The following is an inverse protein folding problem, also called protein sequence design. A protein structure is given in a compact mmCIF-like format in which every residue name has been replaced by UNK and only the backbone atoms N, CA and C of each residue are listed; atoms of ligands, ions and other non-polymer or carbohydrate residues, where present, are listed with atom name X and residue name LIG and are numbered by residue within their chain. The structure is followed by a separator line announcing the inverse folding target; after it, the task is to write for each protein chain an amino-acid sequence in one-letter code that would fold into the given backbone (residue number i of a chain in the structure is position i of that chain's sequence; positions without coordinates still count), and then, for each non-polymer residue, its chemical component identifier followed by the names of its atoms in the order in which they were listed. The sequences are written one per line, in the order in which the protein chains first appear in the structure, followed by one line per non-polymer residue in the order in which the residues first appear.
data_IF_849908549088
#
_entry.id   IF_849908549088
#
_cell.length_a   1.000
_cell.length_b   1.000
_cell.length_c   1.000
_cell.angle_alpha   90.00
_cell.angle_beta   90.00
_cell.angle_gamma   90.00
#
_symmetry.space_group_name_H-M   'P 1'
#
loop_
_entity.id
_entity.type
_entity.pdbx_description
1 polymer ?
#
# COMPACT_ATOMS: atom_id res chain seq x y z
N UNK A 1 24.23 -4.86 -8.33
CA UNK A 1 25.30 -4.50 -7.73
C UNK A 1 25.49 -4.60 -6.47
N UNK A 2 26.74 -5.51 -5.52
CA UNK A 2 26.46 -5.56 -4.39
C UNK A 2 27.82 -4.47 -4.36
N UNK A 3 27.24 -4.15 -2.80
CA UNK A 3 27.80 -2.98 -2.19
C UNK A 3 28.34 -3.05 -0.52
N UNK A 4 29.87 -3.51 -0.69
CA UNK A 4 30.00 -3.30 1.25
C UNK A 4 30.35 -1.83 1.47
N UNK A 5 30.13 -1.43 2.41
CA UNK A 5 30.23 -0.22 3.52
C UNK A 5 30.63 0.02 4.62
N UNK A 6 32.22 1.08 4.63
CA UNK A 6 32.54 1.29 6.26
C UNK A 6 31.60 1.86 7.18
N UNK A 7 30.43 1.40 7.86
CA UNK A 7 29.49 2.50 8.75
C UNK A 7 29.69 3.01 9.44
N UNK A 8 31.09 3.27 10.00
CA UNK A 8 31.60 4.48 10.34
C UNK A 8 32.07 5.46 9.79
N UNK A 9 32.77 5.31 8.79
CA UNK A 9 33.70 6.11 8.06
C UNK A 9 32.45 6.88 6.86
N UNK A 10 31.45 5.87 6.79
CA UNK A 10 30.34 5.89 5.82
C UNK A 10 30.99 5.78 4.23
N UNK A 11 32.09 5.38 4.25
CA UNK A 11 32.75 5.29 2.54
C UNK A 11 32.83 3.50 2.43
N UNK A 12 32.70 3.58 1.18
CA UNK A 12 32.44 2.18 0.04
C UNK A 12 33.42 1.39 0.79
N UNK A 13 33.93 0.29 0.74
CA UNK A 13 35.18 -0.72 1.32
C UNK A 13 35.05 -1.28 -0.08
N UNK A 14 34.37 -2.32 -0.79
CA UNK A 14 34.47 -2.61 -2.10
C UNK A 14 32.82 -3.02 -2.22
N UNK A 15 32.95 -3.08 -4.07
CA UNK A 15 31.48 -3.47 -4.50
C UNK A 15 32.11 -4.61 -5.96
N UNK A 16 30.69 -5.47 -6.35
CA UNK A 16 30.62 -6.60 -7.21
C UNK A 16 29.63 -6.01 -8.03
N UNK A 17 29.60 -5.86 -9.70
CA UNK A 17 28.90 -6.40 -10.57
C UNK A 17 28.69 -7.58 -10.39
N UNK A 18 27.17 -7.92 -10.42
CA UNK A 18 26.29 -9.00 -10.32
C UNK A 18 24.99 -9.23 -11.15
N UNK A 19 24.76 -10.52 -11.39
CA UNK A 19 23.34 -11.03 -12.20
C UNK A 19 22.57 -10.64 -11.29
N UNK A 20 22.19 -11.30 -10.18
CA UNK A 20 21.23 -11.45 -9.81
C UNK A 20 21.41 -11.72 -8.26
N UNK A 21 22.62 -11.51 -7.48
CA UNK A 21 22.93 -11.26 -6.01
C UNK A 21 22.64 -12.89 -5.42
N UNK A 22 22.93 -13.72 -6.26
CA UNK A 22 23.15 -15.49 -5.79
C UNK A 22 23.97 -15.73 -4.63
N UNK A 23 23.46 -16.69 -4.08
CA UNK A 23 24.66 -17.18 -3.10
C UNK A 23 26.06 -17.14 -3.47
N UNK A 24 26.33 -17.33 -4.66
CA UNK A 24 27.91 -17.35 -5.12
C UNK A 24 28.20 -16.63 -5.09
N UNK A 25 27.39 -15.61 -5.85
CA UNK A 25 27.34 -13.98 -6.17
C UNK A 25 27.98 -13.29 -4.67
N UNK A 26 27.37 -13.55 -3.79
CA UNK A 26 27.83 -12.87 -2.78
C UNK A 26 29.22 -13.20 -2.02
N UNK A 27 29.26 -14.56 -1.70
CA UNK A 27 30.51 -15.64 -1.46
C UNK A 27 31.76 -14.91 -2.15
N UNK A 28 31.53 -15.14 -3.69
CA UNK A 28 32.71 -14.19 -4.49
C UNK A 28 33.03 -13.14 -3.87
N UNK A 29 32.02 -11.70 -3.56
CA UNK A 29 32.43 -10.47 -3.18
C UNK A 29 32.96 -10.47 -1.58
N UNK A 30 32.56 -11.55 -0.77
CA UNK A 30 32.61 -11.60 0.68
C UNK A 30 34.57 -12.33 0.72
N UNK A 31 34.71 -12.87 0.14
CA UNK A 31 36.14 -13.82 -0.01
C UNK A 31 37.29 -12.44 -0.29
N UNK A 32 36.48 -11.54 -1.98
CA UNK A 32 37.36 -10.60 -1.78
C UNK A 32 37.66 -9.40 -0.80
N UNK A 33 36.77 -9.56 -0.19
CA UNK A 33 36.04 -8.10 0.91
C UNK A 33 37.29 -8.73 2.00
N UNK A 34 37.10 -9.54 2.62
CA UNK A 34 37.83 -10.37 3.50
C UNK A 34 39.41 -10.16 3.12
N UNK A 35 39.84 -10.02 1.86
CA UNK A 35 41.02 -10.12 1.64
C UNK A 35 41.53 -8.30 1.25
N UNK A 36 40.68 -7.44 1.26
CA UNK A 36 41.06 -6.10 0.97
C UNK A 36 41.10 -5.36 2.66
N UNK A 37 40.04 -6.07 3.39
CA UNK A 37 40.04 -5.51 5.06
C UNK A 37 41.54 -5.58 5.56
N UNK A 38 41.66 -4.12 6.22
CA UNK A 38 43.48 -4.77 6.86
C UNK A 38 42.81 -5.11 8.43
N UNK A 39 42.15 -5.31 9.13
CA UNK A 39 41.40 -5.96 10.33
C UNK A 39 40.57 -6.41 10.19
N UNK A 40 40.29 -7.68 11.69
CA UNK A 40 39.47 -9.10 11.85
C UNK A 40 38.16 -7.64 11.52
N UNK A 41 37.11 -8.16 10.96
CA UNK A 41 35.04 -7.29 11.09
C UNK A 41 34.59 -7.74 12.44
N UNK A 42 34.10 -6.63 13.31
CA UNK A 42 33.43 -7.18 14.42
C UNK A 42 32.19 -7.77 14.67
N UNK A 43 31.38 -7.27 13.47
CA UNK A 43 30.09 -7.11 13.07
C UNK A 43 29.84 -6.95 11.69
N UNK A 44 28.91 -7.17 11.15
CA UNK A 44 28.66 -7.03 9.79
C UNK A 44 26.95 -6.62 10.10
N UNK A 45 26.24 -5.99 9.31
CA UNK A 45 24.80 -5.59 9.30
C UNK A 45 24.39 -5.87 8.05
N UNK A 46 23.63 -6.69 7.63
CA UNK A 46 23.15 -7.14 6.56
C UNK A 46 21.26 -6.80 6.36
N UNK A 47 20.58 -7.22 5.31
CA UNK A 47 19.21 -6.87 5.21
C UNK A 47 18.81 -8.49 5.55
N UNK A 48 17.25 -8.35 4.79
CA UNK A 48 16.44 -9.98 5.10
C UNK A 48 17.16 -10.62 3.76
N UNK A 49 18.46 -10.69 3.43
CA UNK A 49 18.33 -11.91 2.40
C UNK A 49 18.96 -13.01 2.84
N UNK A 50 18.27 -14.25 2.83
CA UNK A 50 18.83 -15.19 2.81
C UNK A 50 19.83 -15.61 2.16
N UNK A 51 20.26 -15.37 1.24
CA UNK A 51 21.97 -15.49 0.60
C UNK A 51 22.84 -14.79 1.14
N UNK A 52 22.79 -13.22 1.62
CA UNK A 52 23.22 -12.69 1.68
C UNK A 52 23.96 -13.29 3.44
N UNK A 53 22.99 -13.85 4.51
CA UNK A 53 23.00 -14.24 5.42
C UNK A 53 23.87 -15.55 5.80
N UNK A 54 23.49 -16.62 4.28
CA UNK A 54 24.49 -17.91 3.83
C UNK A 54 26.41 -17.70 3.80
N UNK A 55 26.64 -16.11 2.97
CA UNK A 55 27.58 -15.76 2.65
C UNK A 55 28.36 -15.25 3.77
N UNK A 56 27.41 -14.50 4.32
CA UNK A 56 28.12 -14.15 5.65
C UNK A 56 28.38 -15.60 6.29
N UNK A 57 27.65 -16.31 6.65
CA UNK A 57 28.26 -17.51 7.69
C UNK A 57 29.39 -18.43 6.91
N UNK A 58 29.14 -18.50 5.81
CA UNK A 58 30.10 -19.27 5.19
C UNK A 58 31.71 -18.88 5.28
N UNK A 59 31.72 -17.33 5.18
CA UNK A 59 33.30 -16.35 4.74
C UNK A 59 33.46 -15.73 6.49
N UNK A 60 32.68 -15.59 7.00
CA UNK A 60 33.36 -15.05 8.31
C UNK A 60 32.38 -15.77 9.33
N UNK A 61 32.31 -16.76 9.80
CA UNK A 61 31.82 -17.58 10.60
C UNK A 61 31.26 -17.37 12.03
N UNK A 62 32.72 -16.49 12.50
CA UNK A 62 32.93 -16.45 13.84
C UNK A 62 31.99 -14.98 14.15
N UNK A 63 31.90 -14.25 13.06
CA UNK A 63 31.03 -12.44 12.68
C UNK A 63 29.77 -12.48 13.22
N UNK A 64 29.44 -11.26 14.10
CA UNK A 64 28.19 -11.03 14.87
C UNK A 64 27.43 -10.53 13.70
N UNK A 65 26.42 -11.00 13.25
CA UNK A 65 25.50 -10.85 12.33
C UNK A 65 24.38 -9.92 12.88
N UNK A 66 23.62 -8.85 12.16
CA UNK A 66 23.08 -7.85 12.26
C UNK A 66 21.98 -7.31 11.41
N UNK A 67 20.60 -7.34 11.69
CA UNK A 67 19.70 -7.22 10.59
C UNK A 67 19.38 -5.65 10.41
N UNK A 68 19.53 -4.98 9.31
CA UNK A 68 19.45 -3.55 8.97
C UNK A 68 18.28 -3.09 9.98
N UNK A 69 18.05 -2.41 10.43
CA UNK A 69 17.01 -1.40 11.21
C UNK A 69 16.15 -0.74 10.02
N UNK A 70 16.51 -0.38 9.54
CA UNK A 70 15.85 0.56 8.00
C UNK A 70 15.19 -0.90 7.29
N UNK A 71 15.69 -1.82 6.84
CA UNK A 71 15.53 -3.17 6.42
C UNK A 71 13.86 -3.47 7.54
N UNK A 72 14.35 -3.41 8.78
CA UNK A 72 13.57 -3.99 9.79
C UNK A 72 11.83 -3.37 9.85
N UNK A 73 12.21 -1.90 9.67
CA UNK A 73 11.17 -0.68 9.73
C UNK A 73 10.61 -0.93 8.83
N UNK A 74 11.50 -0.93 7.22
CA UNK A 74 10.33 -1.24 5.96
C UNK A 74 9.52 -2.55 5.96
N UNK A 75 10.37 -3.89 6.20
CA UNK A 75 9.85 -4.83 6.57
C UNK A 75 8.28 -4.61 6.51
N UNK A 76 7.97 -4.21 8.08
CA UNK A 76 6.87 -4.08 8.48
C UNK A 76 5.70 -3.56 7.62
N UNK A 77 6.64 -2.02 7.45
CA UNK A 77 5.75 -0.81 6.32
C UNK A 77 5.48 -1.36 4.90
N UNK A 78 6.06 -2.08 4.57
CA UNK A 78 5.54 -2.65 3.31
C UNK A 78 4.51 -3.53 3.65
N UNK A 79 4.67 -4.84 4.26
CA UNK A 79 3.60 -5.71 4.63
C UNK A 79 2.39 -4.56 4.83
N UNK A 80 2.34 -3.69 6.00
CA UNK A 80 0.96 -2.97 6.33
C UNK A 80 0.87 -2.13 4.91
N UNK A 81 1.32 -1.79 4.22
CA UNK A 81 1.27 -1.08 3.19
C UNK A 81 0.57 -2.21 1.91
N UNK A 82 0.66 -2.98 1.75
CA UNK A 82 0.25 -4.54 1.32
C UNK A 82 -1.30 -4.70 1.78
N UNK A 83 -1.60 -4.47 3.36
CA UNK A 83 -2.73 -5.16 3.92
C UNK A 83 -3.69 -4.08 3.74
N UNK A 84 -3.18 -2.71 3.52
CA UNK A 84 -4.15 -1.32 3.66
C UNK A 84 -4.19 -1.32 1.68
N UNK A 85 -3.57 -1.75 1.22
CA UNK A 85 -3.90 -1.72 -0.69
C UNK A 85 -4.83 -2.84 -0.97
N UNK A 86 -5.02 -4.16 -0.01
CA UNK A 86 -6.32 -5.05 0.52
C UNK A 86 -7.33 -5.17 0.40
N UNK A 87 -6.80 -3.60 2.12
CA UNK A 87 -8.65 -3.11 2.76
C UNK A 87 -9.22 -2.50 1.75
N UNK A 88 -8.31 -1.29 0.55
CA UNK A 88 -8.85 -0.47 -0.07
C UNK A 88 -9.65 -1.25 -1.83
N UNK A 89 -8.84 -2.01 -2.02
CA UNK A 89 -9.59 -3.31 -2.87
C UNK A 89 -10.89 -3.12 -2.14
N UNK A 90 -10.90 -4.57 -1.50
CA UNK A 90 -12.28 -4.95 -0.66
C UNK A 90 -13.48 -4.17 -0.14
N UNK A 91 -13.22 -2.71 0.44
CA UNK A 91 -14.38 -2.06 1.29
C UNK A 91 -14.24 -0.90 -0.31
N UNK A 92 -13.50 -0.54 -0.64
CA UNK A 92 -13.46 1.02 -1.76
C UNK A 92 -13.87 0.69 -2.71
N UNK A 93 -12.38 0.08 -3.93
CA UNK A 93 -12.67 -0.08 -4.99
C UNK A 93 -13.81 -0.59 -5.45
N UNK A 94 -13.57 -2.23 -4.74
CA UNK A 94 -14.88 -3.11 -5.10
C UNK A 94 -16.34 -2.07 -5.42
N UNK A 95 -16.51 -1.94 -4.00
CA UNK A 95 -18.03 -0.76 -3.54
C UNK A 95 -18.19 0.04 -5.16
N UNK A 96 -17.10 0.99 -5.60
CA UNK A 96 -17.41 1.60 -6.64
C UNK A 96 -17.63 0.91 -8.00
N UNK A 97 -16.92 -0.22 -8.23
CA UNK A 97 -16.98 -0.72 -9.17
C UNK A 97 -18.29 -1.10 -9.40
N UNK A 98 -19.24 -1.21 -7.94
CA UNK A 98 -20.68 -2.68 -7.86
C UNK A 98 -21.56 -1.06 -8.30
N UNK A 99 -21.40 -0.01 -7.74
CA UNK A 99 -22.20 1.39 -8.14
C UNK A 99 -21.87 1.70 -9.49
N UNK A 100 -20.74 1.57 -9.97
CA UNK A 100 -20.85 1.86 -12.22
C UNK A 100 -21.26 0.68 -12.43
N UNK A 101 -21.35 -0.68 -11.96
CA UNK A 101 -22.21 -2.01 -12.62
C UNK A 101 -23.50 -1.64 -12.31
N UNK A 102 -24.39 -1.26 -11.48
CA UNK A 102 -25.12 -0.64 -11.24
C UNK A 102 -26.05 -0.06 -12.11
N UNK A 103 -25.21 1.29 -12.36
CA UNK A 103 -25.49 2.27 -13.57
C UNK A 103 -25.48 1.90 -14.71
N UNK A 104 -24.97 0.87 -15.58
CA UNK A 104 -24.15 0.10 -16.77
C UNK A 104 -25.47 -1.15 -16.72
N UNK A 105 -25.99 -1.48 -15.75
CA UNK A 105 -27.62 -2.48 -15.86
C UNK A 105 -28.86 -1.29 -15.91
N UNK A 106 -28.58 -0.70 -15.16
CA UNK A 106 -30.17 0.19 -15.67
C UNK A 106 -30.21 1.08 -16.51
N UNK A 107 -28.66 1.22 -17.59
CA UNK A 107 -28.85 1.71 -18.47
C UNK A 107 -29.13 0.70 -19.88
N UNK A 108 -28.69 -0.33 -19.98
CA UNK A 108 -29.22 -1.57 -20.57
C UNK A 108 -30.48 -2.01 -20.52
N UNK A 109 -31.21 -1.87 -19.00
CA UNK A 109 -32.28 -2.54 -18.88
C UNK A 109 -33.50 -1.06 -19.67
N UNK A 110 -32.84 0.46 -19.97
CA UNK A 110 -33.48 1.04 -20.45
C UNK A 110 -33.12 0.99 -21.95
N UNK A 111 -32.76 0.13 -22.79
CA UNK A 111 -32.49 -0.08 -24.46
C UNK A 111 -33.08 -1.28 -24.78
N UNK A 112 -33.88 -2.48 -23.70
CA UNK A 112 -34.04 -3.64 -23.72
C UNK A 112 -33.19 -4.00 -24.40
N UNK A 113 -32.02 -3.97 -23.97
CA UNK A 113 -31.04 -5.08 -24.15
C UNK A 113 -31.16 -6.19 -23.76
N UNK A 114 -31.37 -7.15 -23.77
CA UNK A 114 -31.14 -8.62 -23.14
C UNK A 114 -29.99 -9.01 -22.40
N UNK A 115 -29.99 -8.49 -21.19
CA UNK A 115 -29.33 -8.99 -19.93
C UNK A 115 -29.52 -9.74 -18.97
N UNK A 116 -27.77 -10.31 -19.36
CA UNK A 116 -27.67 -11.17 -18.26
C UNK A 116 -28.16 -11.23 -16.85
N UNK A 117 -29.06 -11.93 -16.07
CA UNK A 117 -28.68 -11.49 -14.28
C UNK A 117 -27.49 -11.33 -14.00
N UNK A 118 -27.56 -10.01 -12.93
CA UNK A 118 -26.51 -9.74 -12.17
C UNK A 118 -26.66 -10.26 -11.01
N UNK A 119 -24.86 -10.90 -10.63
CA UNK A 119 -25.21 -11.69 -9.20
C UNK A 119 -25.54 -10.63 -8.60
N UNK A 120 -25.88 -11.24 -7.27
CA UNK A 120 -26.20 -10.40 -5.99
C UNK A 120 -25.06 -9.29 -5.69
N UNK A 121 -25.09 -8.05 -5.60
CA UNK A 121 -24.54 -7.43 -5.10
C UNK A 121 -23.53 -7.47 -3.95
N UNK A 122 -22.42 -7.33 -3.42
CA UNK A 122 -21.92 -7.60 -2.55
C UNK A 122 -22.11 -6.16 -1.22
N UNK A 123 -22.34 -5.16 -1.89
CA UNK A 123 -23.00 -4.21 -0.96
C UNK A 123 -24.25 -3.79 -0.23
N UNK A 124 -24.79 -4.19 0.55
CA UNK A 124 -25.69 -3.71 0.79
C UNK A 124 -26.85 -2.74 0.56
N UNK A 125 -26.17 -1.62 -0.06
CA UNK A 125 -26.24 0.04 -0.26
C UNK A 125 -26.66 -0.17 -1.94
N UNK A 126 -25.87 -0.61 -2.27
CA UNK A 126 -26.18 -0.80 -3.75
C UNK A 126 -26.85 -2.19 -4.41
N UNK A 127 -27.04 -2.81 -3.22
CA UNK A 127 -28.25 -3.74 -3.71
C UNK A 127 -29.86 -3.53 -3.54
N UNK A 128 -29.68 -2.67 -2.42
CA UNK A 128 -30.67 -1.60 -1.91
C UNK A 128 -31.49 -0.76 -3.27
N UNK A 129 -30.21 0.16 -3.32
CA UNK A 129 -30.91 0.94 -5.10
C UNK A 129 -31.14 -0.11 -6.36
N UNK A 130 -30.61 -1.32 -6.67
CA UNK A 130 -30.95 -2.04 -7.26
C UNK A 130 -32.77 -2.75 -7.18
N UNK A 131 -32.99 -3.09 -5.77
CA UNK A 131 -34.51 -3.13 -6.12
C UNK A 131 -35.29 -1.71 -5.79
N UNK A 132 -34.68 -0.73 -5.54
CA UNK A 132 -35.94 0.29 -5.75
C UNK A 132 -35.79 0.56 -7.52
N UNK A 133 -34.59 0.12 -7.83
CA UNK A 133 -34.83 0.75 -9.23
C UNK A 133 -35.49 -0.48 -9.89
N UNK A 134 -35.65 -2.06 -9.60
CA UNK A 134 -36.43 -2.82 -9.96
C UNK A 134 -38.22 -1.80 -9.86
N UNK A 135 -38.02 -1.72 -8.40
CA UNK A 135 -39.63 -1.58 -8.38
C UNK A 135 -40.27 -0.17 -9.30
N UNK A 136 -38.91 0.82 -9.40
CA UNK A 136 -39.60 2.08 -9.96
C UNK A 136 -39.73 1.86 -11.30
N UNK A 137 -39.13 0.82 -11.75
CA UNK A 137 -39.49 0.12 -13.41
C UNK A 137 -40.36 -0.14 -13.26
N UNK A 138 -41.31 -1.33 -12.55
CA UNK A 138 -42.78 -1.81 -12.66
C UNK A 138 -43.78 -0.31 -12.32
N UNK A 139 -43.25 0.42 -11.62
CA UNK A 139 -44.56 1.83 -11.80
C UNK A 139 -44.88 2.45 -12.85
N UNK A 140 -43.19 2.69 -13.76
CA UNK A 140 -43.57 3.68 -14.78
C UNK A 140 -43.81 2.66 -16.12
N UNK A 141 -43.94 0.92 -15.86
CA UNK A 141 -44.31 0.41 -17.47
C UNK A 141 -45.68 0.60 -17.21
N UNK A 142 -46.38 1.25 -16.24
CA UNK A 142 -48.19 0.90 -16.46
C UNK A 142 -48.38 1.53 -17.50
N UNK A 143 -49.62 1.24 -17.99
CA UNK A 143 -50.44 1.96 -18.89
C UNK A 143 -50.93 3.19 -18.90
N UNK A 144 -51.71 3.42 -18.08
CA UNK A 144 -52.40 4.79 -18.02
C UNK A 144 -51.44 5.59 -16.83
N UNK A 145 -51.19 6.94 -17.50
CA UNK A 145 -50.16 7.89 -16.58
C UNK A 145 -50.71 8.11 -15.33
N UNK A 146 -52.18 8.13 -14.38
CA UNK A 146 -52.70 8.23 -13.54
C UNK A 146 -51.92 6.80 -12.98
N UNK A 147 -52.13 5.69 -12.96
CA UNK A 147 -51.93 4.67 -12.37
C UNK A 147 -49.90 4.76 -12.19
N UNK A 148 -49.30 5.12 -13.41
CA UNK A 148 -47.83 5.23 -12.84
C UNK A 148 -47.89 6.27 -11.90
N UNK A 149 -48.36 7.70 -11.84
CA UNK A 149 -48.21 8.80 -11.19
C UNK A 149 -48.40 8.03 -9.02
N UNK A 150 -49.87 7.64 -9.17
CA UNK A 150 -49.97 6.81 -7.68
C UNK A 150 -49.19 5.63 -7.23
N UNK A 151 -48.86 4.61 -8.40
CA UNK A 151 -47.50 3.77 -7.94
C UNK A 151 -46.40 4.14 -7.59
N UNK A 152 -46.11 5.52 -8.25
CA UNK A 152 -44.70 6.15 -7.68
C UNK A 152 -45.12 6.78 -6.20
N UNK A 153 -45.90 7.47 -6.34
CA UNK A 153 -46.18 8.32 -4.96
C UNK A 153 -46.02 6.93 -3.44
N UNK A 154 -46.90 6.09 -4.04
CA UNK A 154 -46.93 5.05 -3.11
C UNK A 154 -45.58 4.40 -2.67
N UNK A 155 -44.52 3.49 -4.13
CA UNK A 155 -43.41 4.04 -3.92
C UNK A 155 -42.42 4.61 -2.96
N UNK A 156 -42.40 6.18 -3.32
CA UNK A 156 -41.88 6.59 -2.14
C UNK A 156 -42.40 7.18 -0.23
N UNK A 157 -43.42 6.30 -0.53
CA UNK A 157 -43.74 6.38 0.77
C UNK A 157 -43.25 5.12 1.43
N UNK A 158 -42.44 4.19 0.95
CA UNK A 158 -42.46 2.84 1.41
C UNK A 158 -40.89 2.98 2.25
N UNK A 159 -40.90 1.72 3.18
CA UNK A 159 -39.71 2.30 4.14
C UNK A 159 -38.66 1.98 3.54
N UNK A 160 -38.58 1.24 2.04
CA UNK A 160 -37.46 0.79 1.49
C UNK A 160 -36.70 2.07 0.76
N UNK A 161 -37.58 2.72 0.36
CA UNK A 161 -37.64 4.07 -0.12
C UNK A 161 -37.24 5.03 0.68
N UNK A 162 -37.32 5.65 1.65
CA UNK A 162 -37.57 6.07 2.82
C UNK A 162 -36.33 6.17 3.57
N UNK A 163 -35.82 4.93 3.68
CA UNK A 163 -34.44 4.43 4.14
C UNK A 163 -32.97 4.65 3.22
N UNK A 164 -33.43 4.42 1.81
CA UNK A 164 -32.21 4.86 1.00
C UNK A 164 -32.00 6.22 1.10
N UNK A 165 -30.48 6.12 0.96
CA UNK A 165 -29.67 6.87 1.26
C UNK A 165 -29.63 7.98 0.08
N UNK A 166 -29.53 7.75 -1.58
CA UNK A 166 -30.20 8.20 -2.33
C UNK A 166 -31.41 9.25 -2.68
N UNK A 167 -32.30 9.12 -1.74
CA UNK A 167 -33.97 9.76 -1.38
C UNK A 167 -33.79 11.18 -2.14
N UNK A 168 -33.27 12.17 -0.88
CA UNK A 168 -33.28 13.36 -0.90
C UNK A 168 -32.58 13.80 -2.14
N UNK A 169 -31.60 13.48 -3.19
CA UNK A 169 -30.87 13.78 -4.21
C UNK A 169 -31.99 13.29 -5.18
N UNK A 170 -32.50 11.80 -5.39
CA UNK A 170 -33.76 11.54 -6.39
C UNK A 170 -34.93 12.56 -5.89
N UNK A 171 -35.67 12.66 -4.83
CA UNK A 171 -36.81 13.43 -4.87
C UNK A 171 -36.91 14.78 -5.29
N UNK A 172 -35.50 15.67 -5.35
CA UNK A 172 -35.26 16.89 -5.69
C UNK A 172 -34.67 16.87 -7.10
N UNK A 173 -34.81 15.96 -7.69
CA UNK A 173 -34.94 15.40 -8.80
C UNK A 173 -36.29 15.32 -9.66
N UNK A 174 -36.41 14.60 -9.04
CA UNK A 174 -38.08 14.30 -9.40
C UNK A 174 -39.04 15.44 -9.44
N UNK A 175 -39.15 16.35 -8.18
CA UNK A 175 -39.53 17.40 -8.09
C UNK A 175 -39.30 18.66 -9.24
N UNK A 176 -38.09 18.60 -9.57
CA UNK A 176 -37.91 19.44 -10.21
C UNK A 176 -38.79 19.46 -11.83
N UNK A 177 -38.89 17.88 -12.19
CA UNK A 177 -39.67 17.48 -13.73
C UNK A 177 -40.85 18.44 -13.23
N UNK A 178 -41.63 18.38 -12.14
CA UNK A 178 -43.11 19.16 -12.47
C UNK A 178 -42.92 20.65 -12.00
N UNK A 179 -42.49 20.74 -10.96
CA UNK A 179 -42.19 22.36 -10.54
C UNK A 179 -41.15 23.30 -11.34
N UNK A 180 -39.93 22.94 -11.86
CA UNK A 180 -39.33 23.74 -13.21
C UNK A 180 -39.66 23.77 -14.49
N UNK A 181 -40.15 22.35 -14.70
CA UNK A 181 -40.11 21.68 -16.46
C UNK A 181 -41.72 21.63 -16.46
N UNK A 182 -42.83 22.32 -15.77
CA UNK A 182 -43.85 22.22 -15.60
C UNK A 182 -44.57 20.79 -16.73
N UNK A 183 -44.06 19.83 -16.24
CA UNK A 183 -44.74 19.19 -17.12
C UNK A 183 -45.80 18.36 -15.59
N UNK A 184 -46.87 17.45 -17.08
CA UNK A 184 -48.43 17.10 -16.11
C UNK A 184 -48.62 15.47 -16.31
N UNK A 185 -48.57 14.52 -15.52
CA UNK A 185 -48.92 12.89 -16.14
C UNK A 185 -49.86 13.07 -16.76
N UNK A 186 -49.67 13.30 -18.04
CA UNK A 186 -50.39 12.75 -19.06
C UNK A 186 -49.26 11.83 -20.29
N UNK A 187 -50.52 11.26 -21.48
CA UNK A 187 -50.31 10.49 -22.42
C UNK A 187 -48.89 10.93 -23.18
N UNK A 188 -49.16 12.57 -23.47
CA UNK A 188 -48.20 12.96 -24.00
C UNK A 188 -46.82 13.12 -23.82
N UNK A 189 -46.47 13.54 -22.35
CA UNK A 189 -45.67 13.87 -21.14
C UNK A 189 -45.04 13.01 -21.02
N UNK A 190 -45.42 11.36 -20.87
CA UNK A 190 -44.76 10.27 -20.41
C UNK A 190 -43.74 10.17 -20.74
N UNK A 191 -43.58 10.27 -22.10
CA UNK A 191 -42.59 10.27 -22.84
C UNK A 191 -41.43 11.13 -22.59
N UNK A 192 -41.27 12.07 -22.03
CA UNK A 192 -40.40 12.77 -21.20
C UNK A 192 -40.16 12.77 -20.24
N UNK A 193 -41.57 12.17 -19.33
CA UNK A 193 -41.54 11.87 -17.36
C UNK A 193 -40.61 11.15 -17.71
N UNK A 194 -40.40 9.90 -17.93
CA UNK A 194 -40.03 8.32 -17.60
C UNK A 194 -38.52 8.86 -17.73
N UNK A 195 -37.68 9.16 -19.12
CA UNK A 195 -36.52 9.24 -18.45
C UNK A 195 -36.08 10.21 -18.15
N UNK A 196 -36.50 11.13 -17.48
CA UNK A 196 -35.61 12.03 -16.88
C UNK A 196 -36.16 11.50 -15.35
N UNK A 197 -37.14 10.59 -14.66
CA UNK A 197 -36.66 10.13 -13.60
C UNK A 197 -35.71 8.79 -13.62
N UNK A 198 -35.92 8.40 -14.72
CA UNK A 198 -34.13 7.01 -14.57
C UNK A 198 -32.86 8.65 -14.53
N UNK A 199 -33.05 9.29 -15.03
CA UNK A 199 -32.04 9.99 -15.14
C UNK A 199 -31.88 10.63 -13.31
N UNK A 200 -33.11 11.28 -12.51
CA UNK A 200 -32.94 11.49 -11.54
C UNK A 200 -32.36 9.89 -10.55
N UNK A 201 -32.84 9.17 -10.90
CA UNK A 201 -32.12 7.68 -10.46
C UNK A 201 -30.49 7.65 -10.55
N UNK A 202 -30.31 7.87 -11.42
CA UNK A 202 -29.24 7.82 -12.19
C UNK A 202 -27.79 8.89 -11.22
N UNK A 203 -28.77 9.70 -11.23
CA UNK A 203 -28.06 11.30 -10.19
C UNK A 203 -27.66 10.96 -9.14
N UNK A 204 -28.48 10.32 -8.39
CA UNK A 204 -28.51 10.09 -7.12
C UNK A 204 -27.66 8.68 -6.57
N UNK A 205 -27.88 7.21 -7.66
CA UNK A 205 -26.63 6.40 -7.37
C UNK A 205 -25.14 7.23 -7.53
N UNK A 206 -24.88 7.58 -8.05
CA UNK A 206 -23.59 8.90 -8.49
C UNK A 206 -22.90 9.59 -7.29
N UNK A 207 -24.31 10.52 -6.64
CA UNK A 207 -23.81 11.47 -5.30
C UNK A 207 -22.78 10.52 -4.14
N UNK A 208 -24.22 9.24 -4.47
CA UNK A 208 -23.64 7.96 -3.01
C UNK A 208 -22.48 7.77 -3.75
N UNK A 209 -22.12 7.52 -5.05
CA UNK A 209 -20.95 6.97 -5.15
C UNK A 209 -19.68 7.82 -5.20
N UNK A 210 -19.84 9.32 -5.39
CA UNK A 210 -19.03 10.28 -5.07
C UNK A 210 -18.86 10.59 -3.94
N UNK A 211 -19.18 10.19 -2.30
CA UNK A 211 -19.02 9.68 -1.36
C UNK A 211 -18.08 9.01 -0.93
N UNK A 212 -18.05 7.48 -2.05
CA UNK A 212 -17.48 6.65 -1.68
C UNK A 212 -15.96 7.13 -2.41
N UNK A 213 -15.82 7.71 -3.52
CA UNK A 213 -14.74 7.80 -3.69
C UNK A 213 -13.74 8.79 -3.17
N UNK A 214 -14.61 9.82 -2.40
CA UNK A 214 -13.79 10.58 -1.86
C UNK A 214 -13.17 10.01 -0.46
N UNK A 215 -14.05 9.53 -0.05
CA UNK A 215 -13.34 8.54 1.41
C UNK A 215 -12.59 7.69 1.06
N UNK A 216 -12.19 6.87 -0.25
CA UNK A 216 -11.29 6.57 -0.74
C UNK A 216 -9.82 7.15 -0.74
N UNK A 217 -10.36 8.49 -1.59
CA UNK A 217 -9.20 9.30 -1.18
C UNK A 217 -8.59 10.15 0.02
N UNK A 218 -9.48 10.22 1.08
CA UNK A 218 -9.29 10.76 2.19
C UNK A 218 -8.44 9.26 2.60
N UNK A 219 -8.81 8.31 2.60
CA UNK A 219 -8.18 6.92 3.21
C UNK A 219 -6.82 6.75 2.33
N UNK A 220 -6.62 6.82 1.16
CA UNK A 220 -5.28 6.69 0.52
C UNK A 220 -4.41 8.17 1.20
N UNK A 221 -4.99 9.26 1.86
CA UNK A 221 -3.73 9.91 2.76
C UNK A 221 -3.81 9.82 3.64
N UNK A 222 -4.72 9.20 4.72
CA UNK A 222 -4.86 8.27 5.94
C UNK A 222 -3.44 7.01 6.11
N UNK A 223 -3.47 6.53 5.12
CA UNK A 223 -2.62 5.57 4.47
C UNK A 223 -1.13 5.42 5.19
N UNK A 224 -0.57 6.81 4.46
CA UNK A 224 0.91 7.65 4.67
C UNK A 224 0.73 7.78 6.10
N UNK A 225 0.40 8.83 6.62
CA UNK A 225 0.19 9.31 7.84
C UNK A 225 0.20 7.94 8.89
N UNK A 226 -0.22 6.87 8.62
CA UNK A 226 -0.40 5.60 10.13
C UNK A 226 0.88 5.45 9.71
N UNK A 227 1.60 5.05 8.75
CA UNK A 227 2.96 4.23 8.79
C UNK A 227 4.18 5.31 8.76
N UNK A 228 3.69 6.69 9.11
CA UNK A 228 5.02 7.67 9.44
C UNK A 228 5.32 7.23 10.68
N UNK A 229 6.94 7.44 10.93
CA UNK A 229 7.45 7.16 12.41
C UNK A 229 7.37 8.33 13.05
N UNK A 230 6.45 8.97 14.36
CA UNK A 230 6.58 9.43 15.08
C UNK A 230 7.52 11.21 14.89
N UNK A 231 8.75 10.65 14.75
CA UNK A 231 10.02 11.63 15.04
C UNK A 231 10.05 12.10 13.96
N UNK A 232 9.48 11.94 12.60
CA UNK A 232 9.34 12.53 11.12
C UNK A 232 8.00 13.32 11.12
N UNK A 233 7.28 13.17 12.24
CA UNK A 233 5.86 13.93 12.78
C UNK A 233 6.06 15.03 12.75
N UNK A 234 5.53 16.61 12.11
CA UNK A 234 4.89 17.98 12.33
C UNK A 234 4.01 17.90 12.89
N UNK A 235 3.78 19.18 13.38
CA UNK A 235 2.49 19.41 14.55
C UNK A 235 1.00 18.98 13.25
N UNK A 236 1.16 19.67 12.10
CA UNK A 236 -0.01 19.20 11.08
C UNK A 236 -0.06 17.75 10.89
N UNK A 237 1.17 17.49 10.33
CA UNK A 237 0.86 15.98 10.65
C UNK A 237 0.07 15.12 11.64
N UNK A 238 0.40 14.97 12.82
CA UNK A 238 -0.43 14.90 13.82
C UNK A 238 -1.72 15.27 14.04
N UNK A 239 -2.51 16.37 13.80
CA UNK A 239 -3.15 16.97 13.35
C UNK A 239 -4.58 16.55 12.20
N UNK A 240 -3.80 16.26 11.35
CA UNK A 240 -4.36 15.37 10.37
C UNK A 240 -4.87 13.73 10.80
N UNK A 241 -3.47 13.23 11.34
CA UNK A 241 -3.96 12.18 11.67
C UNK A 241 -4.69 11.64 12.41
N UNK A 242 -5.42 12.55 13.71
CA UNK A 242 -5.97 12.62 14.38
C UNK A 242 -7.64 12.76 13.91
N UNK A 243 -7.56 12.89 13.08
CA UNK A 243 -8.54 13.49 12.26
C UNK A 243 -9.19 11.92 11.19
N UNK A 244 -8.36 11.47 10.69
CA UNK A 244 -8.39 10.52 9.96
C UNK A 244 -8.26 9.22 10.96
N UNK A 245 -7.72 9.01 12.16
CA UNK A 245 -8.13 7.96 13.13
C UNK A 245 -9.56 8.23 13.51
N UNK A 246 -10.35 9.14 13.51
CA UNK A 246 -11.89 9.76 13.74
C UNK A 246 -12.21 8.88 12.60
N UNK A 247 -12.13 9.21 11.62
CA UNK A 247 -12.98 8.79 10.14
C UNK A 247 -12.67 7.26 10.03
N UNK A 248 -11.84 7.02 10.44
CA UNK A 248 -11.22 5.29 9.80
C UNK A 248 -10.82 4.68 11.41
N UNK A 249 -11.59 4.22 11.82
CA UNK A 249 -10.98 4.01 13.84
C UNK A 249 -10.20 2.80 13.85
N UNK A 250 -10.68 1.59 12.75
CA UNK A 250 -10.08 0.46 12.57
C UNK A 250 -8.65 1.18 11.85
N UNK A 251 -7.86 2.04 12.10
CA UNK A 251 -6.56 1.74 12.14
C UNK A 251 -5.95 2.07 13.06
N UNK A 252 -6.68 2.54 13.69
CA UNK A 252 -6.31 3.08 15.35
C UNK A 252 -5.59 1.81 15.97
N UNK A 253 -5.57 0.36 15.91
CA UNK A 253 -4.68 -0.62 16.47
C UNK A 253 -3.59 -1.05 15.66
N UNK A 254 -3.69 -0.83 14.29
CA UNK A 254 -2.38 -0.46 13.35
C UNK A 254 -1.21 1.09 13.84
N UNK A 255 -1.58 1.93 13.90
CA UNK A 255 -1.00 2.93 14.41
C UNK A 255 -0.21 2.49 16.24
N UNK A 256 -1.28 2.24 16.82
CA UNK A 256 -1.04 1.71 18.25
C UNK A 256 0.40 1.17 18.19
N UNK A 257 0.37 -0.27 17.45
CA UNK A 257 1.45 -1.33 17.28
C UNK A 257 2.45 -0.65 16.80
N UNK A 258 2.20 -0.41 15.81
CA UNK A 258 3.39 0.51 14.80
C UNK A 258 4.07 1.70 15.40
N UNK A 259 3.66 2.29 16.79
CA UNK A 259 4.17 3.45 17.28
C UNK A 259 5.04 2.65 18.38
N UNK A 260 4.41 1.71 18.87
CA UNK A 260 5.01 0.61 19.78
C UNK A 260 5.93 0.13 19.03
N UNK A 261 6.04 -0.22 17.79
CA UNK A 261 7.21 -0.91 17.77
C UNK A 261 8.31 -0.13 17.25
N UNK A 262 8.09 1.29 16.51
CA UNK A 262 9.28 2.40 16.58
C UNK A 262 9.72 2.72 17.85
N UNK A 263 9.08 2.68 18.51
CA UNK A 263 9.83 2.90 20.14
C UNK A 263 10.77 2.15 20.39
N UNK A 264 10.48 1.01 20.36
CA UNK A 264 11.52 -0.61 20.30
C UNK A 264 12.81 0.10 19.97
N UNK A 265 13.14 0.70 19.12
CA UNK A 265 14.32 1.17 18.69
C UNK A 265 14.69 2.22 19.63
N UNK A 266 14.28 2.49 20.54
CA UNK A 266 14.58 3.82 21.46
C UNK A 266 14.93 3.45 22.89
N UNK A 267 14.41 2.38 23.53
CA UNK A 267 14.15 2.19 24.33
C UNK A 267 15.18 0.99 24.77
N UNK A 268 16.23 1.11 26.16
CA UNK A 268 17.34 0.24 26.34
C UNK A 268 16.80 -0.68 26.21
N UNK A 269 17.74 -2.22 25.93
CA UNK A 269 17.41 -3.10 26.33
C UNK A 269 16.89 -3.65 27.31
N UNK A 270 16.97 -3.58 28.59
CA UNK A 270 15.92 -4.21 29.24
C UNK A 270 14.65 -3.77 29.77
N UNK A 271 14.25 -2.47 28.69
CA UNK A 271 12.77 -2.47 29.33
C UNK A 271 12.33 -1.99 27.32
N UNK A 272 12.97 -3.23 26.88
CA UNK A 272 12.67 -3.48 25.78
C UNK A 272 11.06 -4.59 25.81
N UNK A 273 10.18 -4.64 24.79
CA UNK A 273 8.99 -5.90 25.09
C UNK A 273 9.22 -6.22 23.71
N UNK A 274 9.35 -8.06 23.85
CA UNK A 274 9.40 -8.69 22.71
C UNK A 274 8.58 -8.45 21.58
N UNK A 275 9.07 -8.73 20.11
CA UNK A 275 7.94 -8.35 19.02
C UNK A 275 6.55 -9.29 19.27
N UNK A 276 7.03 -10.39 19.93
CA UNK A 276 5.55 -10.92 19.47
C UNK A 276 4.23 -9.95 19.83
N UNK A 277 4.12 -9.17 20.12
CA UNK A 277 3.04 -8.01 20.08
C UNK A 277 2.55 -7.79 18.47
N UNK A 278 3.01 -7.82 17.66
CA UNK A 278 2.87 -7.16 16.46
C UNK A 278 2.04 -8.51 15.73
N UNK A 279 1.95 -9.78 16.45
CA UNK A 279 1.21 -11.12 15.72
C UNK A 279 -0.40 -10.30 16.07
N UNK A 280 -0.67 -9.08 16.55
CA UNK A 280 -2.03 -8.97 17.19
C UNK A 280 -2.30 -8.03 15.62
N UNK A 281 -0.77 -7.60 14.67
CA UNK A 281 -1.21 -7.16 13.49
C UNK A 281 -2.05 -8.01 12.39
N UNK A 282 -2.01 -9.28 12.47
CA UNK A 282 -2.20 -10.23 11.93
C UNK A 282 -3.34 -10.73 12.20
N UNK A 283 -4.43 -11.50 11.26
CA UNK A 283 -5.66 -12.33 11.58
C UNK A 283 -5.57 -13.41 10.27
N UNK A 284 -6.34 -14.52 9.98
CA UNK A 284 -6.47 -15.20 9.10
C UNK A 284 -6.73 -14.99 8.08
N UNK A 285 -7.61 -13.64 7.56
CA UNK A 285 -7.50 -12.71 6.70
C UNK A 285 -6.94 -11.70 6.46
N UNK A 286 -5.88 -11.81 6.82
CA UNK A 286 -4.21 -11.04 6.65
C UNK A 286 -3.61 -11.13 5.66
N UNK A 287 -3.26 -10.11 4.79
CA UNK A 287 -2.21 -10.04 3.61
C UNK A 287 -1.07 -11.17 3.89
N UNK A 288 -0.66 -11.81 2.64
CA UNK A 288 0.76 -12.94 3.14
C UNK A 288 1.63 -12.16 3.42
N UNK A 289 1.89 -10.96 2.85
CA UNK A 289 3.61 -10.43 2.67
C UNK A 289 3.23 -9.50 4.32
N UNK A 290 1.88 -9.15 5.07
CA UNK A 290 2.12 -8.81 6.36
C UNK A 290 2.68 -9.63 7.46
N UNK A 291 1.95 -11.17 6.99
CA UNK A 291 2.11 -12.45 8.06
C UNK A 291 3.61 -12.39 7.85
N UNK A 292 4.24 -12.54 6.40
CA UNK A 292 5.66 -12.83 6.43
C UNK A 292 6.24 -11.79 7.15
N UNK A 293 6.08 -10.64 6.62
CA UNK A 293 6.95 -9.29 7.61
C UNK A 293 6.78 -9.45 9.16
N UNK A 294 6.13 -10.11 9.90
CA UNK A 294 5.73 -10.45 11.14
C UNK A 294 6.50 -10.70 11.61
N UNK A 295 6.49 -12.35 10.76
CA UNK A 295 7.08 -13.67 11.66
C UNK A 295 8.35 -13.72 11.23
N UNK A 296 8.88 -12.90 10.10
CA UNK A 296 10.22 -12.90 9.84
C UNK A 296 10.98 -11.85 10.83
N UNK A 297 10.15 -10.95 11.46
CA UNK A 297 10.57 -9.78 12.26
C UNK A 297 10.82 -10.43 13.84
N UNK A 298 9.87 -11.40 14.03
CA UNK A 298 10.22 -12.12 15.32
C UNK A 298 11.11 -12.83 15.25
N UNK A 299 10.99 -13.83 14.75
CA UNK A 299 12.08 -14.92 13.76
C UNK A 299 13.73 -14.35 14.12
N UNK A 300 13.91 -12.94 13.43
CA UNK A 300 14.80 -12.19 13.71
C UNK A 300 15.07 -11.18 15.03
N UNK A 301 14.26 -11.04 15.93
CA UNK A 301 14.07 -10.39 16.99
C UNK A 301 15.56 -9.72 17.61
N UNK A 302 16.26 -10.72 18.19
CA UNK A 302 17.60 -10.51 18.25
C UNK A 302 18.81 -9.99 17.75
N UNK A 303 18.71 -10.46 15.99
CA UNK A 303 19.76 -9.60 15.34
C UNK A 303 19.00 -8.31 14.89
N UNK A 304 17.95 -8.23 15.22
CA UNK A 304 17.43 -6.48 14.36
C UNK A 304 17.89 -5.94 15.76
N UNK A 305 17.92 -6.30 16.80
CA UNK A 305 18.45 -4.74 18.02
C UNK A 305 19.86 -5.17 18.51
N UNK A 306 20.41 -6.57 18.12
CA UNK A 306 22.17 -6.34 18.40
C UNK A 306 22.67 -5.24 18.39
N UNK A 307 22.34 -4.00 17.56
CA UNK A 307 22.94 -3.10 17.78
C UNK A 307 23.03 -2.24 19.21
N UNK A 308 22.13 -2.24 19.86
CA UNK A 308 21.98 -1.76 21.60
C UNK A 308 23.17 -2.60 22.18
N UNK A 309 23.26 -3.86 22.16
CA UNK A 309 24.55 -4.30 22.84
C UNK A 309 25.74 -4.09 22.39
N UNK A 310 26.10 -4.15 21.20
CA UNK A 310 27.12 -3.92 20.54
C UNK A 310 27.45 -2.58 20.67
N UNK A 311 27.17 -1.34 20.61
CA UNK A 311 27.20 -0.12 21.22
C UNK A 311 27.58 -0.08 22.56
N UNK A 312 27.15 -1.16 23.63
CA UNK A 312 27.96 -1.19 24.92
C UNK A 312 29.14 -1.91 24.87
N UNK A 313 29.63 -3.14 24.17
CA UNK A 313 30.67 -3.89 23.64
C UNK A 313 31.52 -2.76 23.12
N UNK A 314 31.17 -1.83 22.58
CA UNK A 314 32.31 -1.20 21.86
C UNK A 314 31.75 0.53 21.74
N UNK A 315 32.19 1.09 22.61
CA UNK A 315 31.90 2.18 23.14
C UNK A 315 31.99 3.62 22.07
N UNK A 316 33.38 3.00 20.96
CA UNK A 316 33.94 4.20 20.30
C UNK A 316 33.13 3.80 19.01
N UNK A 317 32.18 2.70 18.81
CA UNK A 317 31.18 2.87 17.73
C UNK A 317 29.97 3.50 17.76
N UNK A 318 30.02 3.66 18.87
CA UNK A 318 28.58 4.56 19.81
C UNK A 318 27.72 5.86 18.83
N UNK A 319 28.92 6.39 18.52
CA UNK A 319 29.21 7.69 17.82
C UNK A 319 28.26 7.58 16.33
N UNK A 320 28.79 6.26 15.58
CA UNK A 320 27.93 6.31 14.14
C UNK A 320 26.24 6.39 14.08
N UNK A 321 26.16 7.50 13.62
CA UNK A 321 24.49 7.59 12.77
C UNK A 321 24.28 6.63 11.93
N UNK A 322 25.48 5.63 11.38
CA UNK A 322 25.54 4.87 10.27
C UNK A 322 25.31 3.94 10.05
N UNK A 323 24.92 2.61 11.26
CA UNK A 323 24.45 1.41 10.43
C UNK A 323 22.95 1.54 9.99
N UNK A 324 23.48 1.52 8.57
CA UNK A 324 22.74 1.44 7.83
C UNK A 324 23.09 0.55 6.91
N UNK A 325 22.65 -0.13 6.42
CA UNK A 325 23.11 -1.47 5.30
C UNK A 325 22.24 -1.52 4.05
N UNK A 326 21.52 -0.27 4.00
CA UNK A 326 21.44 -0.16 2.48
C UNK A 326 21.73 1.31 2.13
N UNK A 327 22.93 1.35 1.25
CA UNK A 327 23.64 3.00 0.96
C UNK A 327 22.51 3.53 0.40
N UNK A 328 21.55 3.97 0.33
CA UNK A 328 20.20 4.12 -0.62
C UNK A 328 21.08 5.54 -1.39
N UNK A 329 21.61 6.31 -0.84
CA UNK A 329 22.45 6.96 -1.55
C UNK A 329 23.52 6.63 -2.45
N UNK A 330 24.69 5.81 -2.43
CA UNK A 330 24.99 4.97 -3.31
C UNK A 330 24.27 3.87 -4.69
N UNK A 331 23.24 3.56 -3.60
CA UNK A 331 22.27 2.73 -5.09
C UNK A 331 21.46 3.83 -5.79
N UNK A 332 21.18 5.40 -5.28
CA UNK A 332 20.80 6.51 -6.45
C UNK A 332 21.78 6.99 -6.87
N UNK A 333 23.33 6.93 -6.55
CA UNK A 333 24.25 6.83 -7.32
C UNK A 333 23.95 6.12 -8.75
N UNK A 334 24.29 5.19 -7.96
CA UNK A 334 24.23 4.11 -9.29
C UNK A 334 23.44 3.90 -10.36
N UNK A 335 22.21 4.14 -9.77
CA UNK A 335 20.91 4.19 -10.39
C UNK A 335 21.01 5.16 -11.19
N UNK A 336 21.93 6.63 -11.11
CA UNK A 336 21.79 7.80 -11.99
C UNK A 336 22.83 7.74 -13.09
N UNK A 337 23.79 6.81 -12.89
CA UNK A 337 24.75 6.34 -13.57
C UNK A 337 24.19 5.15 -14.83
N UNK A 338 23.25 4.74 -13.98
CA UNK A 338 22.60 3.77 -14.86
C UNK A 338 21.59 4.59 -16.50
N UNK A 339 20.78 5.65 -15.64
CA UNK A 339 20.32 6.04 -16.36
C UNK A 339 20.35 7.49 -17.31
N UNK A 340 21.93 7.68 -17.03
CA UNK A 340 22.16 9.07 -17.21
C UNK A 340 23.43 8.59 -18.79
N UNK A 341 23.53 7.41 -18.86
CA UNK A 341 24.09 6.56 -19.82
C UNK A 341 23.62 5.39 -20.79
N UNK A 342 22.84 5.56 -21.82
CA UNK A 342 22.23 4.23 -22.54
C UNK A 342 23.65 4.37 -23.59
N UNK A 343 24.81 4.64 -23.03
CA UNK A 343 26.28 4.39 -23.76
C UNK A 343 27.24 3.26 -23.26
N UNK A 344 26.99 2.70 -22.48
CA UNK A 344 28.00 1.76 -21.68
C UNK A 344 28.53 0.84 -23.06
N UNK A 345 30.01 0.47 -23.72
CA UNK A 345 30.16 -0.96 -25.04
C UNK A 345 30.53 -1.93 -23.97
N UNK A 346 31.06 -1.62 -22.86
CA UNK A 346 31.91 -2.98 -22.34
C UNK A 346 31.86 -2.57 -20.37
N UNK A 347 31.81 -3.83 -19.82
CA UNK A 347 31.88 -4.18 -18.23
C UNK A 347 33.30 -3.59 -17.52
N UNK A 348 34.34 -3.39 -18.59
CA UNK A 348 35.10 -2.53 -17.94
C UNK A 348 35.15 -1.45 -17.70
N UNK A 349 34.41 -0.70 -18.77
CA UNK A 349 34.24 0.97 -18.21
C UNK A 349 32.96 1.05 -17.33
N UNK A 350 32.45 -0.27 -17.36
CA UNK A 350 31.10 0.29 -15.61
C UNK A 350 32.14 -0.10 -15.14
N UNK A 351 32.73 -0.86 -14.47
CA UNK A 351 33.72 -0.95 -13.13
C UNK A 351 34.69 -0.17 -13.15
N UNK A 352 35.42 0.70 -13.87
CA UNK A 352 36.18 1.53 -13.53
C UNK A 352 35.21 3.07 -13.37
N UNK A 353 34.19 3.43 -13.90
CA UNK A 353 33.44 4.53 -13.41
C UNK A 353 32.86 4.10 -12.41
N UNK A 354 31.86 2.99 -11.52
CA UNK A 354 31.48 3.15 -10.38
C UNK A 354 32.69 3.25 -9.38
N UNK A 355 33.83 2.71 -9.69
CA UNK A 355 34.81 2.05 -8.67
C UNK A 355 35.71 4.30 -8.72
N UNK A 356 35.59 4.72 -9.48
CA UNK A 356 35.99 6.07 -9.39
C UNK A 356 34.86 6.85 -8.71
N UNK A 357 33.47 6.73 -9.05
CA UNK A 357 32.36 7.48 -8.59
C UNK A 357 32.10 7.31 -6.86
N UNK A 358 32.40 5.98 -6.67
CA UNK A 358 32.60 5.53 -5.27
C UNK A 358 33.99 5.33 -4.71
N UNK A 359 34.75 5.71 -5.00
CA UNK A 359 36.04 5.49 -4.33
C UNK A 359 36.59 4.09 -3.86
N UNK A 360 36.37 2.90 -4.60
CA UNK A 360 36.63 2.20 -3.69
C UNK A 360 36.85 0.91 -5.13
N UNK A 361 37.66 -0.15 -4.73
CA UNK A 361 37.63 -1.38 -5.39
C UNK A 361 36.28 -2.38 -6.12
N UNK A 362 35.73 -2.45 -7.38
CA UNK A 362 34.71 -2.90 -7.94
C UNK A 362 35.69 -4.43 -8.92
N UNK A 363 34.85 -5.17 -8.26
CA UNK A 363 34.84 -6.39 -9.35
C UNK A 363 33.64 -7.05 -9.90
N UNK A 364 34.35 -7.34 -11.05
CA UNK A 364 32.79 -8.13 -11.70
C UNK A 364 32.68 -10.19 -11.84
N UNK A 365 31.32 -10.16 -11.17
CA UNK A 365 31.49 -11.64 -10.84
C UNK A 365 31.95 -12.36 -12.48
N UNK A 366 32.24 -13.60 -11.90
CA UNK A 366 32.67 -14.58 -12.96
C UNK A 366 31.11 -14.61 -14.15
N UNK A 367 30.05 -14.98 -13.30
CA UNK A 367 28.81 -15.34 -13.73
C UNK A 367 28.30 -13.91 -14.69
N UNK A 368 28.38 -12.69 -14.57
CA UNK A 368 28.11 -11.60 -15.18
C UNK A 368 29.09 -11.54 -16.62
N UNK A 369 30.47 -12.05 -16.56
CA UNK A 369 31.20 -11.88 -17.54
C UNK A 369 30.71 -13.27 -17.99
N UNK A 370 30.07 -14.61 -18.27
CA UNK A 370 29.61 -15.59 -18.96
C UNK A 370 28.36 -14.61 -19.20
N UNK A 371 27.44 -14.47 -18.37
CA UNK A 371 26.26 -13.78 -19.55
C UNK A 371 26.01 -13.10 -20.22
N UNK A 372 27.55 -11.88 -20.63
CA UNK A 372 27.86 -11.28 -21.51
C UNK A 372 28.78 -11.30 -23.18
N UNK A 373 29.49 -12.36 -22.19
CA UNK A 373 29.54 -13.36 -23.39
C UNK A 373 28.54 -13.72 -24.05
#
# INVERSE_FOLDING_TARGET
MLIATDSLKKHPLAGALVTGESEEEVVFLLEQLKKWLPSAVTFMTIDFSTRLEAGVNLVFPNILVQKCVFHAIQLLTRGLLKEFTKIKKEYLLNHIKEWKALRKYTLSLEKDDLTAELSPFQFNDVELAKEIYGKLRCCVTLQDSQQIEQALLSLFSTPLFNNWEGKRVFASKYEAIFAKRNFTFSKKSIKYIVPMIYKGFRAAIREIRKKVEEKKSRFNKAKYLVLMNPVNMKPYHRRKLRKYLKEFPWLRPYRKLLVKFYYQFRVPPEKRVSLSFLSRLISDASHTWLKAAVQTLIEHEEKVFRYQCVSEKFPKVKYSKSIKVVNESVNKLVSQLYQTQCGMRTLENIRMRVSNRLDCPIIISPALVEKVK
#
